data_IF_105182192800
#
_entry.id   IF_105182192800
#
_cell.length_a   1.000
_cell.length_b   1.000
_cell.length_c   1.000
_cell.angle_alpha   90.00
_cell.angle_beta   90.00
_cell.angle_gamma   90.00
#
_symmetry.space_group_name_H-M   'P 1'
#
loop_
_entity.id
_entity.type
_entity.pdbx_description
1 polymer ?
#
# COMPACT_ATOMS: atom_id res chain seq x y z
N UNK A 1 3.35 41.90 35.36
CA UNK A 1 2.63 41.97 36.39
C UNK A 1 2.42 40.36 37.05
N UNK A 2 2.56 40.04 38.57
CA UNK A 2 2.51 39.08 39.15
C UNK A 2 2.86 37.52 38.34
N UNK A 3 3.74 37.25 39.24
CA UNK A 3 3.97 36.52 40.94
C UNK A 3 3.56 35.04 40.07
N UNK A 4 4.76 33.89 40.62
CA UNK A 4 4.32 32.40 41.37
C UNK A 4 5.86 32.46 41.64
N UNK A 5 5.52 32.02 42.97
CA UNK A 5 7.03 32.09 43.99
C UNK A 5 6.54 30.76 44.55
N UNK A 6 7.78 29.39 44.31
CA UNK A 6 7.47 28.18 45.17
C UNK A 6 8.90 27.62 45.51
N UNK A 7 8.63 27.58 46.83
CA UNK A 7 9.37 27.34 48.07
C UNK A 7 10.36 26.32 47.96
N UNK A 8 11.97 26.76 48.35
CA UNK A 8 12.42 25.40 48.91
C UNK A 8 12.13 25.27 50.32
N UNK A 9 12.56 24.06 50.63
CA UNK A 9 12.47 22.77 51.96
C UNK A 9 14.02 22.42 52.75
N UNK A 10 14.67 22.51 52.70
CA UNK A 10 16.17 21.87 53.09
C UNK A 10 16.08 20.38 54.11
N UNK A 11 16.29 19.67 54.07
CA UNK A 11 16.79 18.57 54.91
C UNK A 11 18.48 18.35 54.71
N UNK A 12 19.41 18.91 56.05
CA UNK A 12 20.40 18.62 56.31
C UNK A 12 21.05 17.49 56.82
N UNK A 13 21.50 16.68 56.39
CA UNK A 13 22.42 16.42 57.50
C UNK A 13 24.05 15.93 57.73
N UNK A 14 24.67 16.73 58.58
CA UNK A 14 26.13 16.32 58.99
C UNK A 14 26.27 15.03 59.25
N UNK A 15 27.47 14.34 59.38
CA UNK A 15 28.69 14.67 59.01
C UNK A 15 29.63 13.54 59.83
N UNK A 16 30.62 13.28 58.91
CA UNK A 16 31.83 12.51 59.73
C UNK A 16 31.32 11.08 60.07
N UNK A 17 32.76 9.99 59.69
CA UNK A 17 33.16 8.78 59.69
C UNK A 17 33.64 7.92 58.54
N UNK A 18 35.27 8.07 58.36
CA UNK A 18 36.38 7.08 57.84
C UNK A 18 36.16 5.65 58.09
N UNK A 19 36.33 5.05 57.25
CA UNK A 19 37.65 4.46 57.52
C UNK A 19 37.09 2.57 57.01
N UNK A 20 38.26 1.44 56.08
CA UNK A 20 38.06 0.50 55.95
C UNK A 20 37.61 0.00 54.15
N UNK A 21 38.27 0.37 53.32
CA UNK A 21 38.87 -0.79 52.47
C UNK A 21 38.37 -1.90 52.04
N UNK A 22 38.28 -2.05 50.68
CA UNK A 22 37.62 -3.57 49.78
C UNK A 22 36.43 -3.68 49.36
N UNK A 23 36.74 -4.40 48.07
CA UNK A 23 35.59 -3.84 46.91
C UNK A 23 35.37 -2.80 46.51
N UNK A 24 36.11 -2.44 45.20
CA UNK A 24 36.17 -2.04 44.18
C UNK A 24 35.32 -3.51 43.48
N UNK A 25 34.39 -3.42 42.55
CA UNK A 25 33.53 -4.40 41.17
C UNK A 25 32.32 -4.73 42.12
N UNK A 26 31.54 -4.14 41.73
CA UNK A 26 29.97 -4.97 41.84
C UNK A 26 29.06 -4.28 42.60
N UNK A 27 28.62 -3.27 42.87
CA UNK A 27 27.10 -3.02 42.65
C UNK A 27 26.90 -1.79 42.14
N UNK A 28 26.18 -1.32 40.89
CA UNK A 28 25.68 -0.29 40.79
C UNK A 28 24.31 -0.79 39.44
N UNK A 29 23.13 -0.87 40.47
CA UNK A 29 22.10 -0.97 40.25
C UNK A 29 21.23 -0.10 41.61
N UNK A 30 20.28 0.30 40.99
CA UNK A 30 19.62 0.92 41.84
C UNK A 30 20.23 2.96 42.46
N UNK A 31 19.98 3.47 41.41
CA UNK A 31 18.85 4.12 41.20
C UNK A 31 18.87 4.88 39.78
N UNK A 32 17.50 4.09 38.98
CA UNK A 32 17.96 4.94 37.45
C UNK A 32 17.57 6.37 37.14
N UNK A 33 18.64 6.28 36.12
CA UNK A 33 19.03 7.32 35.53
C UNK A 33 19.69 6.88 34.04
N UNK A 34 19.20 5.87 33.68
CA UNK A 34 19.30 5.42 31.87
C UNK A 34 18.38 6.75 31.39
N UNK A 35 19.10 8.04 31.76
CA UNK A 35 19.07 9.49 30.28
C UNK A 35 19.72 8.65 29.08
N UNK A 36 19.16 8.05 28.58
CA UNK A 36 19.40 7.22 27.03
C UNK A 36 20.03 8.35 25.78
N UNK A 37 20.59 9.21 25.84
CA UNK A 37 20.95 10.15 24.57
C UNK A 37 20.02 10.32 23.53
N UNK A 38 18.63 10.41 24.33
CA UNK A 38 17.57 11.35 23.75
C UNK A 38 18.18 13.08 23.18
N UNK A 39 19.05 12.96 22.69
CA UNK A 39 19.41 13.89 22.29
C UNK A 39 17.93 14.12 21.35
N UNK A 40 17.05 14.58 21.06
CA UNK A 40 16.06 15.28 20.20
C UNK A 40 16.62 16.11 19.96
N UNK A 41 17.52 15.64 18.53
CA UNK A 41 17.76 15.84 17.45
C UNK A 41 16.40 16.61 16.54
N UNK A 42 16.30 18.29 17.23
CA UNK A 42 15.31 19.46 16.27
C UNK A 42 15.76 19.16 15.49
N UNK A 43 15.40 18.09 14.28
CA UNK A 43 15.31 17.79 12.99
C UNK A 43 14.57 18.93 12.14
N UNK A 44 14.74 19.93 11.40
CA UNK A 44 13.90 21.46 11.18
C UNK A 44 14.43 22.50 11.45
N UNK A 45 15.74 22.56 12.34
CA UNK A 45 16.21 24.02 12.52
C UNK A 45 17.35 23.93 12.59
N UNK A 46 18.52 24.96 11.52
CA UNK A 46 19.33 25.24 11.46
C UNK A 46 19.96 26.49 12.21
N UNK A 47 21.54 26.70 12.39
CA UNK A 47 22.00 27.72 12.84
C UNK A 47 22.67 27.53 14.31
N UNK A 48 23.11 28.19 14.88
CA UNK A 48 24.44 28.16 16.28
C UNK A 48 23.51 28.18 17.42
N UNK A 49 21.75 28.63 17.30
CA UNK A 49 21.16 28.62 18.12
C UNK A 49 19.39 27.84 17.56
N UNK A 50 19.54 27.14 16.50
CA UNK A 50 18.35 26.42 16.04
C UNK A 50 17.57 27.17 15.46
N UNK A 51 18.09 28.50 15.03
CA UNK A 51 17.13 29.45 15.30
C UNK A 51 16.30 29.78 13.48
N UNK A 52 16.73 29.12 12.80
CA UNK A 52 17.04 29.10 11.24
C UNK A 52 15.75 27.93 10.79
N UNK A 53 14.78 27.80 10.47
CA UNK A 53 14.25 26.74 9.81
C UNK A 53 14.91 26.41 8.67
N UNK A 54 15.04 25.09 8.65
CA UNK A 54 15.70 24.20 7.10
C UNK A 54 14.33 24.39 6.02
N UNK A 55 14.73 24.61 4.80
CA UNK A 55 14.11 24.45 3.96
C UNK A 55 14.08 22.86 3.24
N UNK A 56 13.53 22.18 3.57
CA UNK A 56 13.38 20.85 3.33
C UNK A 56 13.45 20.86 1.66
N UNK A 57 12.34 21.49 0.38
CA UNK A 57 12.90 21.65 -0.50
C UNK A 57 13.47 21.84 -1.19
N UNK A 58 14.73 22.54 -0.66
CA UNK A 58 16.03 22.93 -1.00
C UNK A 58 16.37 22.05 -2.10
N UNK A 59 16.29 20.70 -1.55
CA UNK A 59 16.86 19.15 -2.56
C UNK A 59 16.02 18.90 -3.81
N UNK A 60 14.81 19.08 -3.73
CA UNK A 60 13.58 18.56 -4.35
C UNK A 60 13.41 17.13 -4.34
N UNK A 61 13.13 16.94 -3.15
CA UNK A 61 12.80 15.58 -2.30
C UNK A 61 11.61 14.92 -3.02
N UNK A 62 10.46 15.25 -3.20
CA UNK A 62 9.11 15.12 -3.83
C UNK A 62 9.36 14.43 -5.41
N UNK A 63 9.51 13.28 -5.32
CA UNK A 63 8.85 12.07 -6.65
C UNK A 63 7.78 12.54 -7.27
N UNK A 64 7.66 11.62 -8.79
CA UNK A 64 5.90 11.92 -9.08
C UNK A 64 5.37 12.85 -9.40
N UNK A 65 6.42 14.20 -9.86
CA UNK A 65 5.47 15.47 -9.67
C UNK A 65 4.88 16.19 -8.43
N UNK A 66 4.91 15.50 -7.40
CA UNK A 66 4.39 16.21 -5.79
C UNK A 66 5.08 16.99 -5.66
N UNK A 67 4.38 17.69 -5.16
CA UNK A 67 4.42 19.00 -3.94
C UNK A 67 5.23 19.40 -3.28
N UNK A 68 6.28 20.10 -3.28
CA UNK A 68 7.04 20.08 -1.63
C UNK A 68 6.65 21.62 -1.44
N UNK A 69 6.43 21.32 -0.10
CA UNK A 69 5.66 22.23 0.97
C UNK A 69 7.01 22.57 2.17
N UNK A 70 7.56 23.21 1.84
CA UNK A 70 8.72 24.07 3.43
C UNK A 70 7.22 24.23 4.37
N UNK A 71 7.60 23.38 5.23
CA UNK A 71 7.17 23.65 6.64
C UNK A 71 7.89 23.84 7.78
N UNK A 72 7.40 24.78 9.08
CA UNK A 72 8.05 25.18 10.10
C UNK A 72 8.02 23.93 10.71
N UNK A 73 9.66 23.54 11.15
CA UNK A 73 9.77 22.27 11.95
C UNK A 73 9.37 21.05 10.85
N UNK A 74 8.95 21.09 9.80
CA UNK A 74 8.72 20.10 8.99
C UNK A 74 9.31 18.48 8.84
N UNK A 75 9.22 18.17 9.77
CA UNK A 75 10.31 16.50 10.51
C UNK A 75 9.00 15.49 9.13
N UNK A 76 9.37 16.00 7.57
CA UNK A 76 8.88 14.07 7.24
C UNK A 76 7.13 14.08 6.69
N UNK A 77 6.48 15.27 6.62
CA UNK A 77 5.58 15.30 5.66
C UNK A 77 5.48 16.75 4.59
N UNK A 78 6.50 16.76 3.64
CA UNK A 78 6.97 17.89 3.32
C UNK A 78 6.63 17.74 1.38
N UNK A 79 5.86 16.60 1.38
CA UNK A 79 5.72 16.71 -0.37
C UNK A 79 4.07 16.37 -0.20
N UNK A 80 3.56 16.72 -1.09
CA UNK A 80 1.71 16.58 -1.30
C UNK A 80 2.05 15.92 -2.71
N UNK A 81 1.69 14.54 -2.31
CA UNK A 81 1.41 13.68 -3.38
C UNK A 81 0.86 13.71 -4.39
N UNK A 82 0.84 13.51 -5.71
CA UNK A 82 -0.51 13.69 -6.64
C UNK A 82 -1.59 12.42 -6.95
N UNK A 83 -2.43 12.17 -7.02
CA UNK A 83 -3.47 11.19 -7.05
C UNK A 83 -2.71 10.36 -7.88
N UNK A 84 -2.57 9.09 -7.26
CA UNK A 84 -2.17 7.77 -7.65
C UNK A 84 -0.96 7.57 -7.05
N UNK A 85 -0.47 8.19 -5.95
CA UNK A 85 1.47 8.25 -5.17
C UNK A 85 1.08 8.30 -3.85
N UNK A 86 2.00 7.40 -3.38
CA UNK A 86 1.80 7.57 -1.67
C UNK A 86 3.39 7.29 -1.11
N UNK A 87 3.97 7.35 0.30
CA UNK A 87 5.09 7.20 0.24
C UNK A 87 5.64 8.62 0.92
N UNK A 88 6.90 8.54 1.53
CA UNK A 88 7.06 10.25 2.17
C UNK A 88 7.67 11.36 1.14
N UNK A 89 8.08 10.58 0.03
CA UNK A 89 8.28 11.66 -0.94
C UNK A 89 7.90 11.39 -2.39
N UNK A 90 6.58 10.78 -2.03
CA UNK A 90 5.97 10.16 -2.97
C UNK A 90 6.30 9.39 -4.32
N UNK A 91 6.91 8.48 -3.89
CA UNK A 91 8.06 7.35 -4.07
C UNK A 91 6.98 6.08 -4.69
N UNK A 92 5.98 5.64 -4.08
CA UNK A 92 5.40 4.48 -3.91
C UNK A 92 4.24 4.71 -5.08
N UNK A 93 4.02 3.99 -5.92
CA UNK A 93 2.67 3.83 -6.69
C UNK A 93 1.75 3.24 -5.99
N UNK A 94 0.42 4.00 -5.80
CA UNK A 94 -0.47 3.04 -5.18
C UNK A 94 -1.21 1.79 -6.10
N UNK A 95 -0.83 0.53 -5.88
CA UNK A 95 -1.49 -0.59 -6.32
C UNK A 95 -3.49 -0.77 -5.76
N UNK A 96 -4.01 -0.23 -7.13
CA UNK A 96 -5.36 -0.69 -7.22
C UNK A 96 -5.72 -1.54 -7.14
N UNK A 97 -4.86 -2.59 -7.75
CA UNK A 97 -5.25 -4.18 -8.09
C UNK A 97 -5.45 -5.07 -6.46
N UNK A 98 -4.96 -4.29 -5.27
CA UNK A 98 -5.07 -4.55 -3.65
C UNK A 98 -6.25 -4.91 -3.59
N UNK A 99 -7.41 -4.20 -3.94
CA UNK A 99 -8.54 -4.61 -3.43
C UNK A 99 -9.21 -5.45 -4.72
N UNK A 100 -8.23 -6.30 -5.47
CA UNK A 100 -9.15 -7.40 -6.33
C UNK A 100 -10.35 -7.16 -7.52
N UNK A 101 -10.01 -5.46 -7.97
CA UNK A 101 -11.45 -5.58 -8.79
C UNK A 101 -12.21 -6.23 -10.03
N UNK A 102 -10.96 -7.10 -10.24
CA UNK A 102 -11.37 -8.03 -11.54
C UNK A 102 -12.30 -9.10 -11.00
N UNK A 103 -13.33 -9.53 -12.05
CA UNK A 103 -13.49 -10.52 -11.94
C UNK A 103 -13.61 -11.62 -12.90
N UNK A 104 -14.18 -12.98 -12.50
CA UNK A 104 -13.70 -14.05 -13.55
C UNK A 104 -12.70 -14.42 -13.70
N UNK A 105 -11.45 -14.63 -12.83
CA UNK A 105 -9.95 -14.71 -12.97
C UNK A 105 -9.79 -14.46 -13.53
N UNK A 106 -9.90 -13.07 -14.22
CA UNK A 106 -9.35 -11.94 -15.03
C UNK A 106 -7.79 -11.56 -14.36
N UNK A 107 -6.82 -10.76 -15.26
CA UNK A 107 -5.70 -10.54 -14.20
C UNK A 107 -5.76 -8.82 -14.54
N UNK A 108 -5.53 -8.08 -13.31
CA UNK A 108 -5.51 -6.74 -12.98
C UNK A 108 -4.43 -6.12 -13.31
N UNK A 109 -4.37 -5.18 -13.86
CA UNK A 109 -3.07 -4.21 -14.24
C UNK A 109 -3.40 -3.13 -13.50
N UNK A 110 -2.01 -2.69 -12.58
CA UNK A 110 -1.43 -1.85 -12.17
C UNK A 110 -1.42 -0.54 -13.09
N UNK A 111 -1.79 0.50 -12.76
CA UNK A 111 -1.38 1.71 -13.50
C UNK A 111 -1.40 3.20 -12.37
N UNK A 112 -0.92 4.17 -12.94
CA UNK A 112 -0.95 5.56 -12.44
C UNK A 112 -2.24 5.64 -11.89
N UNK A 113 -2.91 5.71 -10.59
CA UNK A 113 -4.15 6.27 -10.34
C UNK A 113 -5.68 5.64 -10.95
N UNK A 114 -5.47 4.32 -11.63
CA UNK A 114 -5.96 3.51 -12.07
C UNK A 114 -5.85 1.77 -12.35
N UNK A 115 -6.58 1.36 -12.90
CA UNK A 115 -6.25 -0.31 -13.55
C UNK A 115 -6.96 -0.49 -14.57
N UNK A 116 -6.26 -1.63 -15.06
CA UNK A 116 -7.42 -2.31 -16.26
C UNK A 116 -7.48 -3.65 -15.54
N UNK A 117 -8.29 -3.92 -16.27
CA UNK A 117 -8.42 -5.72 -16.21
C UNK A 117 -8.47 -6.15 -17.41
N UNK A 118 -7.67 -7.35 -17.81
CA UNK A 118 -7.48 -7.70 -18.79
C UNK A 118 -8.29 -9.46 -18.96
N UNK A 119 -9.35 -9.56 -19.48
CA UNK A 119 -10.55 -10.40 -19.04
C UNK A 119 -10.17 -11.34 -20.22
N UNK A 120 -10.56 -12.96 -19.42
CA UNK A 120 -10.42 -13.77 -19.78
C UNK A 120 -11.12 -14.37 -21.11
N UNK A 121 -10.93 -15.22 -22.12
CA UNK A 121 -12.45 -15.22 -22.70
C UNK A 121 -13.80 -15.99 -22.55
N UNK A 122 -14.38 -15.43 -22.92
CA UNK A 122 -16.03 -15.38 -22.70
C UNK A 122 -16.68 -14.63 -21.69
N UNK A 123 -15.68 -13.35 -21.62
CA UNK A 123 -15.86 -12.42 -20.73
C UNK A 123 -15.36 -10.90 -21.19
N UNK A 124 -16.28 -9.95 -20.84
CA UNK A 124 -15.91 -8.73 -20.83
C UNK A 124 -16.60 -7.83 -20.06
N UNK A 125 -16.22 -6.58 -20.69
CA UNK A 125 -16.76 -5.25 -19.56
C UNK A 125 -15.43 -4.61 -19.08
N UNK A 126 -15.84 -3.49 -17.99
CA UNK A 126 -14.32 -2.70 -17.25
C UNK A 126 -13.23 -3.78 -16.51
N UNK A 127 -14.35 -4.53 -15.56
CA UNK A 127 -14.15 -5.35 -14.36
C UNK A 127 -14.27 -7.11 -14.48
N UNK A 128 -14.51 -7.59 -16.26
CA UNK A 128 -14.59 -8.91 -16.46
C UNK A 128 -15.82 -9.33 -16.13
N UNK A 129 -17.04 -8.67 -15.62
CA UNK A 129 -18.09 -9.26 -14.68
C UNK A 129 -19.37 -9.64 -15.72
N UNK A 130 -19.05 -9.22 -17.10
CA UNK A 130 -20.22 -9.55 -17.99
C UNK A 130 -19.73 -11.12 -18.78
N UNK A 131 -20.74 -11.55 -18.91
CA UNK A 131 -20.60 -12.80 -19.86
C UNK A 131 -20.82 -12.49 -21.28
N UNK A 132 -19.66 -12.71 -22.00
CA UNK A 132 -19.95 -13.17 -24.00
C UNK A 132 -20.98 -14.04 -24.33
N UNK A 133 -22.22 -13.38 -24.83
CA UNK A 133 -23.47 -14.30 -25.43
C UNK A 133 -22.91 -14.76 -26.93
N UNK A 134 -22.19 -16.07 -26.73
CA UNK A 134 -21.87 -16.65 -28.33
C UNK A 134 -23.01 -17.20 -29.20
N UNK A 135 -24.09 -17.21 -28.89
CA UNK A 135 -25.17 -17.84 -29.96
C UNK A 135 -25.82 -16.57 -30.10
N UNK A 136 -25.17 -15.04 -30.45
CA UNK A 136 -25.35 -13.89 -31.12
C UNK A 136 -25.33 -14.24 -32.59
N UNK A 137 -24.17 -15.22 -32.35
CA UNK A 137 -23.47 -15.03 -34.13
C UNK A 137 -23.68 -16.84 -34.55
N UNK A 138 -24.97 -17.47 -33.74
CA UNK A 138 -25.16 -19.31 -34.42
C UNK A 138 -24.46 -19.70 -34.78
N UNK A 139 -23.08 -20.32 -33.14
CA UNK A 139 -21.98 -20.61 -33.94
C UNK A 139 -22.03 -22.49 -33.48
N UNK A 140 -23.57 -22.90 -33.44
CA UNK A 140 -23.30 -24.46 -33.39
C UNK A 140 -23.54 -24.98 -34.78
N UNK A 141 -22.85 -25.45 -35.68
CA UNK A 141 -23.20 -26.08 -36.85
C UNK A 141 -24.57 -27.12 -37.00
N UNK A 142 -24.91 -27.54 -38.53
CA UNK A 142 -26.06 -28.61 -38.76
C UNK A 142 -27.24 -27.99 -38.01
N UNK A 143 -27.22 -27.05 -38.12
CA UNK A 143 -29.13 -26.43 -37.12
C UNK A 143 -29.09 -26.98 -35.36
N UNK A 144 -27.75 -27.18 -34.99
CA UNK A 144 -27.45 -27.70 -33.80
C UNK A 144 -28.12 -26.09 -32.81
N UNK A 145 -28.84 -26.44 -31.55
CA UNK A 145 -29.52 -25.65 -30.86
C UNK A 145 -28.92 -25.20 -29.96
N UNK A 146 -27.72 -23.66 -29.75
CA UNK A 146 -27.23 -22.73 -29.36
C UNK A 146 -27.43 -23.12 -27.45
N UNK A 147 -26.82 -22.79 -26.78
CA UNK A 147 -26.89 -22.46 -25.19
C UNK A 147 -25.87 -21.75 -24.82
N UNK A 148 -25.97 -20.38 -24.36
CA UNK A 148 -25.15 -19.77 -23.96
C UNK A 148 -25.24 -20.24 -22.67
N UNK A 149 -23.56 -20.04 -21.79
CA UNK A 149 -22.73 -20.21 -20.43
C UNK A 149 -22.42 -19.15 -20.12
N UNK A 150 -21.63 -19.50 -18.61
CA UNK A 150 -20.79 -18.50 -18.01
C UNK A 150 -19.51 -18.98 -19.12
N UNK A 151 -18.38 -17.69 -19.84
CA UNK A 151 -18.00 -18.20 -20.27
C UNK A 151 -17.72 -18.66 -21.63
N UNK A 152 -18.48 -19.32 -22.14
CA UNK A 152 -18.86 -19.80 -23.24
C UNK A 152 -19.79 -20.70 -23.55
N UNK A 153 -20.02 -21.65 -24.56
CA UNK A 153 -21.50 -22.04 -24.99
C UNK A 153 -21.61 -23.65 -24.80
N UNK A 154 -22.56 -24.07 -25.41
CA UNK A 154 -22.73 -25.70 -25.24
C UNK A 154 -23.64 -25.83 -26.50
N UNK A 155 -23.66 -26.98 -27.44
CA UNK A 155 -24.44 -27.09 -28.97
C UNK A 155 -25.07 -28.19 -28.31
N UNK A 156 -26.74 -28.55 -28.63
CA UNK A 156 -26.97 -29.78 -28.53
C UNK A 156 -27.41 -30.13 -29.94
N UNK A 157 -26.85 -31.24 -29.73
CA UNK A 157 -26.94 -31.70 -31.55
C UNK A 157 -28.30 -32.18 -31.89
N UNK A 158 -28.62 -32.30 -33.01
CA UNK A 158 -29.57 -32.99 -33.45
C UNK A 158 -29.34 -34.73 -33.45
N UNK A 159 -30.51 -35.45 -33.77
CA UNK A 159 -30.23 -36.64 -34.11
C UNK A 159 -29.56 -37.11 -35.00
N UNK A 160 -28.35 -37.80 -34.78
CA UNK A 160 -27.66 -38.26 -36.17
C UNK A 160 -26.10 -37.98 -36.37
N UNK A 161 -26.40 -36.72 -34.79
CA UNK A 161 -24.54 -36.09 -34.64
C UNK A 161 -24.07 -35.57 -33.26
N UNK A 162 -22.82 -35.66 -32.93
CA UNK A 162 -22.36 -35.94 -31.97
C UNK A 162 -20.77 -34.55 -31.53
N UNK A 163 -20.76 -34.22 -30.88
CA UNK A 163 -19.81 -33.54 -30.73
C UNK A 163 -19.45 -32.47 -29.41
N UNK A 164 -18.47 -31.53 -29.33
CA UNK A 164 -18.17 -30.79 -28.25
C UNK A 164 -17.37 -29.74 -28.28
N UNK A 165 -18.22 -28.66 -27.61
CA UNK A 165 -17.67 -27.11 -27.91
C UNK A 165 -16.33 -27.08 -27.01
N UNK A 166 -15.22 -26.86 -27.16
CA UNK A 166 -13.85 -26.44 -27.13
C UNK A 166 -14.13 -25.28 -26.09
N UNK A 167 -13.21 -25.15 -24.80
CA UNK A 167 -13.18 -23.57 -24.12
C UNK A 167 -12.01 -22.82 -24.99
N UNK A 168 -12.04 -23.30 -26.16
CA UNK A 168 -11.30 -22.18 -27.29
C UNK A 168 -12.47 -21.85 -27.99
N UNK A 169 -13.78 -21.63 -27.88
CA UNK A 169 -14.71 -21.59 -28.75
C UNK A 169 -14.97 -22.17 -30.00
N UNK A 170 -14.13 -23.11 -30.23
CA UNK A 170 -13.88 -24.14 -31.46
C UNK A 170 -15.06 -25.06 -31.14
N UNK A 171 -15.90 -25.31 -32.26
CA UNK A 171 -17.07 -26.37 -32.00
C UNK A 171 -16.24 -27.69 -32.91
N UNK A 172 -16.37 -28.88 -32.61
CA UNK A 172 -15.75 -30.08 -33.09
C UNK A 172 -17.05 -31.25 -33.07
N UNK A 173 -17.55 -31.38 -34.61
CA UNK A 173 -18.49 -32.08 -34.59
C UNK A 173 -18.13 -33.31 -35.48
N UNK A 174 -18.38 -34.83 -34.87
CA UNK A 174 -18.54 -36.08 -35.74
C UNK A 174 -19.91 -36.41 -36.23
N UNK A 175 -19.84 -36.48 -37.31
CA UNK A 175 -21.30 -37.49 -37.52
C UNK A 175 -21.45 -38.90 -37.07
N UNK A 176 -22.00 -39.04 -36.31
CA UNK A 176 -22.63 -40.57 -36.22
C UNK A 176 -22.99 -41.81 -37.20
N UNK A 177 -21.60 -42.33 -37.83
CA UNK A 177 -21.70 -43.33 -38.67
C UNK A 177 -22.84 -44.52 -38.22
#
# INVERSE_FOLDING_TARGET
MRYATGLLVPLKWHSLGSLLSSALTLLRIHWGLLIHDHLIYLSGFEGSWCEIDTNECSSNPCQNQGDCVDRVNGYGKDCECKMGFSGLHCEEDINECTSSPCHNSAICQDLVNKFTCVCPRGYFGTLCDLDVNECEVSPCLHEGICINTLGGFECVCRPGYSGSSLPSGDVKINMRV
#
